data_IF_152943102590
#
_entry.id   IF_152943102590
#
_cell.length_a   1.000
_cell.length_b   1.000
_cell.length_c   1.000
_cell.angle_alpha   90.00
_cell.angle_beta   90.00
_cell.angle_gamma   90.00
#
_symmetry.space_group_name_H-M   'P 1'
#
loop_
_entity.id
_entity.type
_entity.pdbx_description
1 polymer ?
#
# COMPACT_ATOMS: atom_id res chain seq x y z
N UNK A 1 -8.58 -15.04 -2.26
CA UNK A 1 -7.86 -14.57 -1.08
C UNK A 1 -7.31 -12.95 -1.84
N UNK A 2 -7.44 -12.03 -1.24
CA UNK A 2 -7.00 -10.60 -1.51
C UNK A 2 -5.78 -9.98 -0.56
N UNK A 3 -5.40 -9.00 -0.99
CA UNK A 3 -4.15 -8.48 -0.51
C UNK A 3 -4.39 -7.11 -0.15
N UNK A 4 -3.42 -6.43 0.96
CA UNK A 4 -3.43 -5.11 0.95
C UNK A 4 -2.54 -4.76 1.91
N UNK A 5 -1.41 -4.03 0.63
CA UNK A 5 -0.48 -2.74 0.69
C UNK A 5 -0.31 -1.67 1.08
N UNK A 6 0.66 -1.36 1.44
CA UNK A 6 0.92 0.36 1.93
C UNK A 6 1.55 1.05 0.63
N UNK A 7 1.28 2.15 0.45
CA UNK A 7 1.72 3.14 -0.61
C UNK A 7 3.22 3.68 -0.56
N UNK A 8 3.50 4.27 -1.03
CA UNK A 8 5.19 5.15 -1.19
C UNK A 8 4.95 6.34 -1.10
N UNK A 9 5.76 7.16 -0.69
CA UNK A 9 5.86 8.46 -0.90
C UNK A 9 6.41 8.99 -2.03
N UNK A 10 7.80 8.10 -2.37
CA UNK A 10 8.79 8.29 -3.43
C UNK A 10 7.36 7.52 -4.56
N UNK A 11 7.17 8.61 -5.74
CA UNK A 11 6.65 7.72 -6.94
C UNK A 11 7.17 8.24 -7.84
N UNK A 12 7.17 7.32 -9.07
CA UNK A 12 7.24 7.42 -10.72
C UNK A 12 6.89 8.82 -11.50
N UNK A 13 7.18 9.20 -12.49
CA UNK A 13 6.43 9.93 -13.15
C UNK A 13 6.12 9.46 -14.47
N UNK A 14 6.98 8.24 -14.91
CA UNK A 14 6.53 7.44 -15.92
C UNK A 14 6.04 5.88 -15.91
N UNK A 15 4.72 5.67 -16.85
CA UNK A 15 4.03 4.31 -16.78
C UNK A 15 5.38 2.96 -16.99
N UNK A 16 5.87 2.63 -16.60
CA UNK A 16 6.69 1.11 -16.67
C UNK A 16 5.65 0.12 -17.60
N UNK A 17 4.27 0.06 -17.52
CA UNK A 17 3.32 -0.24 -18.49
C UNK A 17 2.96 -0.33 -19.69
N UNK A 18 3.59 1.00 -20.56
CA UNK A 18 2.74 1.43 -21.88
C UNK A 18 3.01 0.35 -22.59
N UNK A 19 3.98 -0.33 -22.94
CA UNK A 19 3.83 -1.20 -23.62
C UNK A 19 3.34 -2.92 -23.66
N UNK A 20 2.35 -2.93 -22.78
CA UNK A 20 2.08 -3.89 -21.82
C UNK A 20 0.33 -3.82 -22.48
N UNK A 21 -0.32 -4.93 -22.50
CA UNK A 21 -1.75 -5.20 -22.90
C UNK A 21 -2.26 -5.09 -21.26
N UNK A 22 -2.88 -4.29 -21.04
CA UNK A 22 -3.27 -3.96 -19.29
C UNK A 22 -4.13 -3.13 -19.16
N UNK A 23 -6.02 -3.61 -19.33
CA UNK A 23 -6.44 -2.40 -18.91
C UNK A 23 -6.24 -1.54 -17.75
N UNK A 24 -6.45 -0.50 -17.75
CA UNK A 24 -6.59 0.23 -16.48
C UNK A 24 -7.68 0.63 -16.04
N UNK A 25 -8.29 1.25 -14.67
CA UNK A 25 -9.60 1.17 -13.96
C UNK A 25 -9.33 3.12 -13.61
N UNK A 26 -10.15 3.41 -13.24
CA UNK A 26 -10.48 4.63 -12.42
C UNK A 26 -10.74 4.60 -10.94
N UNK A 27 -10.35 5.16 -9.73
CA UNK A 27 -10.16 5.08 -8.24
C UNK A 27 -11.76 4.87 -8.32
N UNK A 28 -12.21 3.99 -7.16
CA UNK A 28 -13.85 4.11 -6.91
C UNK A 28 -14.03 4.86 -5.75
N UNK A 29 -13.20 5.85 -5.36
CA UNK A 29 -13.42 7.14 -4.56
C UNK A 29 -13.01 8.28 -5.43
N UNK A 30 -13.47 8.52 -6.67
CA UNK A 30 -13.22 9.68 -7.21
C UNK A 30 -13.39 11.22 -6.64
N UNK A 31 -15.00 11.00 -6.08
CA UNK A 31 -15.63 11.86 -5.75
C UNK A 31 -14.54 12.43 -4.07
N UNK A 32 -14.52 11.73 -3.30
CA UNK A 32 -13.76 11.75 -2.17
C UNK A 32 -12.61 12.09 -2.41
N UNK A 33 -11.71 11.64 -3.25
CA UNK A 33 -10.32 12.38 -3.51
C UNK A 33 -10.48 13.67 -4.08
N UNK A 34 -11.38 13.92 -4.70
CA UNK A 34 -11.73 15.95 -4.87
C UNK A 34 -11.80 16.10 -4.23
N UNK A 35 -12.77 16.09 -2.96
CA UNK A 35 -12.87 16.57 -1.90
C UNK A 35 -11.57 17.02 -1.20
N UNK A 36 -10.17 16.19 -1.04
CA UNK A 36 -8.84 16.24 -0.20
C UNK A 36 -8.18 17.14 -1.49
N UNK A 37 -8.73 16.91 -2.60
CA UNK A 37 -7.65 17.77 -3.56
C UNK A 37 -8.19 19.11 -3.62
N UNK A 38 -9.36 19.56 -3.35
CA UNK A 38 -10.37 21.28 -3.55
C UNK A 38 -9.33 21.82 -1.40
N UNK A 39 -9.57 20.88 -1.44
CA UNK A 39 -8.81 21.34 0.57
C UNK A 39 -7.26 21.60 0.14
N UNK A 40 -6.67 20.80 -0.43
CA UNK A 40 -5.03 21.08 -0.34
C UNK A 40 -4.92 22.13 -1.39
N UNK A 41 -5.54 22.62 -2.12
CA UNK A 41 -5.28 23.59 -3.44
C UNK A 41 -5.71 24.93 -2.94
N UNK A 42 -7.03 25.01 -1.77
CA UNK A 42 -6.91 25.91 -1.10
C UNK A 42 -5.68 26.54 0.22
N UNK A 43 -4.75 25.93 0.49
CA UNK A 43 -3.99 25.67 1.35
C UNK A 43 -2.56 27.03 1.04
N UNK A 44 -2.03 27.71 1.52
CA UNK A 44 -0.90 28.35 1.15
C UNK A 44 0.09 27.50 1.27
N UNK A 45 1.25 28.36 0.52
CA UNK A 45 2.61 27.63 0.39
C UNK A 45 3.14 27.08 2.23
N UNK A 46 2.77 28.28 3.06
CA UNK A 46 3.38 28.12 4.62
C UNK A 46 2.17 27.78 5.35
N UNK A 47 0.84 26.92 4.71
CA UNK A 47 0.45 26.22 5.63
C UNK A 47 0.57 24.49 4.96
N UNK A 48 0.89 24.18 3.50
CA UNK A 48 1.57 23.02 3.01
C UNK A 48 2.73 23.07 3.68
N UNK A 49 3.50 24.20 3.95
CA UNK A 49 5.22 23.26 4.74
C UNK A 49 5.07 23.38 6.49
N UNK A 50 3.58 23.91 6.87
CA UNK A 50 3.45 23.46 8.36
C UNK A 50 3.07 22.26 8.37
N UNK A 51 1.50 21.88 7.63
CA UNK A 51 1.22 20.74 7.44
C UNK A 51 2.04 19.54 7.33
N UNK A 52 2.95 19.12 6.29
CA UNK A 52 3.58 18.60 5.81
C UNK A 52 4.83 18.61 5.75
N UNK A 53 5.35 19.29 6.49
CA UNK A 53 7.04 19.39 7.58
C UNK A 53 7.80 19.10 6.46
N UNK A 54 7.55 20.21 5.33
CA UNK A 54 8.75 20.08 3.86
C UNK A 54 9.23 21.31 3.89
N UNK A 55 10.39 20.93 2.78
CA UNK A 55 11.30 22.68 2.92
C UNK A 55 12.11 22.61 1.93
N UNK A 56 12.52 23.53 1.53
CA UNK A 56 13.26 24.03 0.14
C UNK A 56 12.28 23.40 -1.16
N UNK A 57 13.23 22.83 -2.68
CA UNK A 57 12.43 22.07 -3.61
C UNK A 57 11.65 21.50 -3.45
N UNK A 58 11.70 20.33 -2.29
CA UNK A 58 10.58 19.78 -2.06
C UNK A 58 8.93 20.28 -1.92
N UNK A 59 9.29 21.22 -0.96
CA UNK A 59 7.86 22.07 -0.64
C UNK A 59 7.53 22.68 -1.88
N UNK A 60 8.52 23.63 -2.85
CA UNK A 60 8.24 24.49 -3.91
C UNK A 60 7.47 23.27 -5.23
N UNK A 61 8.50 22.01 -4.94
CA UNK A 61 7.77 20.78 -6.22
C UNK A 61 5.96 20.31 -5.60
N UNK A 62 6.43 20.14 -4.40
CA UNK A 62 4.69 19.58 -4.11
C UNK A 62 3.84 20.49 -3.96
N UNK A 63 4.06 21.81 -3.62
CA UNK A 63 2.77 23.10 -3.69
C UNK A 63 2.42 23.19 -5.38
N UNK A 64 3.76 23.03 -6.10
CA UNK A 64 3.61 23.64 -7.61
C UNK A 64 2.53 22.22 -8.01
N UNK A 65 2.85 20.83 -7.46
CA UNK A 65 2.18 19.35 -8.08
C UNK A 65 0.69 19.94 -7.51
N UNK A 66 0.24 20.32 -6.36
CA UNK A 66 -0.81 20.43 -5.71
C UNK A 66 -1.81 21.49 -6.71
N UNK A 67 -1.23 22.30 -6.86
CA UNK A 67 -1.83 23.52 -7.61
C UNK A 67 -2.20 23.59 -9.38
N UNK A 68 -1.02 21.96 -9.56
CA UNK A 68 -1.52 22.41 -10.72
C UNK A 68 -2.06 20.80 -11.26
N UNK A 69 -2.44 19.95 -9.78
CA UNK A 69 -2.77 18.71 -9.83
C UNK A 69 -3.68 18.31 -11.08
N UNK A 70 -4.58 18.53 -11.45
CA UNK A 70 -5.41 18.63 -12.98
C UNK A 70 -4.64 18.17 -14.17
N UNK A 71 -3.43 19.01 -14.65
CA UNK A 71 -2.50 18.89 -15.43
C UNK A 71 -1.13 17.92 -15.21
N UNK A 72 -1.59 17.19 -13.90
CA UNK A 72 -0.35 16.44 -13.07
C UNK A 72 -0.71 14.85 -14.52
N UNK A 73 0.08 13.90 -15.10
CA UNK A 73 -0.29 12.63 -15.63
C UNK A 73 -0.90 11.76 -14.81
N UNK A 74 -1.81 10.43 -15.18
CA UNK A 74 -2.20 9.76 -14.71
C UNK A 74 -1.24 8.33 -15.41
N UNK A 75 -1.24 7.90 -14.19
CA UNK A 75 -0.24 6.48 -13.81
C UNK A 75 -0.60 4.89 -13.08
N UNK A 76 -0.69 4.25 -13.82
CA UNK A 76 -0.86 3.28 -12.66
C UNK A 76 -0.13 2.91 -11.26
N UNK A 77 -2.04 2.81 -10.56
CA UNK A 77 -1.46 2.56 -8.86
C UNK A 77 0.07 1.51 -8.83
N UNK A 78 0.15 0.60 -9.45
CA UNK A 78 1.16 -0.41 -8.78
C UNK A 78 2.41 0.05 -9.67
N UNK A 79 2.65 1.19 -10.82
CA UNK A 79 3.62 1.78 -11.37
C UNK A 79 4.28 2.77 -11.09
N UNK A 80 3.08 3.63 -10.38
CA UNK A 80 3.67 4.76 -10.07
C UNK A 80 4.25 4.74 -8.76
N UNK A 81 3.54 4.36 -7.89
CA UNK A 81 4.23 4.07 -5.95
C UNK A 81 6.02 3.01 -6.28
N UNK A 82 7.12 3.57 -5.70
CA UNK A 82 8.46 3.22 -6.24
C UNK A 82 9.11 3.35 -4.60
N UNK A 83 8.69 3.37 -3.38
CA UNK A 83 9.43 3.32 -2.22
C UNK A 83 10.68 2.10 -2.35
N UNK A 84 10.65 1.57 -0.80
CA UNK A 84 11.72 0.66 -0.53
C UNK A 84 10.91 -1.05 -0.80
N UNK A 85 9.45 -0.86 -0.34
CA UNK A 85 8.73 -2.02 -0.82
C UNK A 85 8.30 -2.42 -2.36
N UNK A 86 8.31 -1.47 -2.93
CA UNK A 86 7.83 -1.64 -4.42
C UNK A 86 8.79 -1.82 -5.02
N UNK A 87 10.28 -1.11 -5.00
CA UNK A 87 11.62 -1.87 -5.25
C UNK A 87 11.85 -3.59 -5.21
N UNK A 88 11.39 -3.79 -4.23
CA UNK A 88 11.25 -5.10 -4.05
C UNK A 88 10.45 -6.10 -5.29
N UNK A 89 9.69 -5.67 -5.58
CA UNK A 89 8.77 -5.95 -6.76
C UNK A 89 9.23 -6.57 -8.29
N UNK A 90 10.28 -5.58 -8.28
CA UNK A 90 10.40 -5.96 -9.87
C UNK A 90 9.45 -6.04 -11.12
N UNK A 91 8.92 -5.33 -10.34
CA UNK A 91 7.71 -5.01 -11.81
C UNK A 91 7.83 -5.14 -13.22
N UNK A 92 8.98 -4.90 -14.08
CA UNK A 92 9.45 -4.78 -15.34
C UNK A 92 9.73 -6.75 -15.93
N UNK A 93 10.04 -7.19 -14.39
CA UNK A 93 10.06 -8.42 -14.73
C UNK A 93 8.83 -9.29 -14.95
N UNK A 94 7.59 -8.76 -14.42
CA UNK A 94 6.70 -9.22 -14.59
C UNK A 94 5.93 -10.33 -16.10
N UNK A 95 5.32 -11.16 -15.63
CA UNK A 95 4.83 -12.07 -16.76
C UNK A 95 3.34 -11.58 -16.84
N UNK A 96 2.46 -11.75 -17.80
CA UNK A 96 0.96 -11.05 -17.95
C UNK A 96 0.16 -11.93 -16.38
N UNK A 97 0.87 -13.25 -16.45
CA UNK A 97 0.26 -14.33 -14.82
C UNK A 97 0.69 -12.98 -14.11
N UNK A 98 1.73 -12.83 -13.60
CA UNK A 98 1.98 -12.08 -12.63
C UNK A 98 0.88 -10.42 -12.41
N UNK A 99 1.17 -10.01 -13.77
CA UNK A 99 0.51 -8.71 -13.82
C UNK A 99 -1.31 -9.19 -13.44
N UNK A 100 -1.97 -9.88 -14.07
CA UNK A 100 -2.95 -10.60 -13.53
C UNK A 100 -3.66 -10.94 -12.07
N UNK A 101 -2.26 -11.35 -11.49
CA UNK A 101 -2.64 -11.63 -10.45
C UNK A 101 -2.72 -10.67 -9.12
N UNK A 102 -2.07 -9.43 -9.97
CA UNK A 102 -2.26 -8.10 -9.19
C UNK A 102 -2.81 -8.01 -9.38
N UNK A 103 -3.22 -7.50 -10.61
CA UNK A 103 -5.06 -6.97 -11.29
C UNK A 103 -6.46 -7.64 -10.48
N UNK A 104 -6.08 -8.89 -10.20
CA UNK A 104 -7.33 -9.35 -9.22
C UNK A 104 -7.50 -9.43 -7.87
N UNK A 105 -6.21 -9.24 -7.49
CA UNK A 105 -5.78 -9.73 -5.75
C UNK A 105 -5.36 -8.43 -5.07
N UNK A 106 -4.53 -7.49 -5.59
CA UNK A 106 -4.02 -6.33 -4.76
C UNK A 106 -4.77 -4.97 -4.81
N UNK A 107 -4.61 -4.80 -3.27
CA UNK A 107 -5.48 -3.39 -3.15
C UNK A 107 -4.18 -2.23 -2.31
N UNK A 108 -3.97 -1.60 -3.23
CA UNK A 108 -3.32 -0.48 -2.53
C UNK A 108 -3.59 0.78 -1.78
N UNK A 109 -3.61 0.63 -0.47
CA UNK A 109 -4.11 2.02 0.48
C UNK A 109 -3.59 3.22 0.18
N UNK A 110 -4.14 4.44 0.13
CA UNK A 110 -3.48 5.38 0.14
C UNK A 110 -4.32 6.37 1.17
N UNK A 111 -4.00 8.07 1.17
CA UNK A 111 -3.88 8.93 2.12
C UNK A 111 -4.72 9.56 1.25
N UNK A 112 -4.90 9.96 -0.04
CA UNK A 112 -5.01 10.60 -1.03
C UNK A 112 -6.58 9.57 -1.78
N UNK A 113 -6.33 8.67 -2.60
CA UNK A 113 -7.16 7.61 -2.95
C UNK A 113 -8.12 7.10 -2.13
N UNK A 114 -7.77 6.73 -0.58
CA UNK A 114 -8.15 5.92 0.02
C UNK A 114 -7.57 4.35 0.53
N UNK A 115 -7.94 3.46 -1.25
CA UNK A 115 -7.68 2.64 -1.87
C UNK A 115 -7.77 2.66 -3.51
N UNK A 116 -6.61 1.68 -3.59
CA UNK A 116 -6.60 1.68 -5.04
C UNK A 116 -6.31 0.40 -5.50
N UNK A 117 -7.20 -0.18 -6.67
CA UNK A 117 -6.63 -1.34 -7.33
C UNK A 117 -5.33 -1.12 -8.21
N UNK A 118 -4.08 -2.07 -8.46
CA UNK A 118 -3.24 -2.58 -8.92
C UNK A 118 -3.13 -1.15 -10.28
N UNK A 119 -3.78 -1.29 -10.74
CA UNK A 119 -4.20 -0.48 -12.21
C UNK A 119 -5.39 0.05 -12.45
N UNK A 120 -5.52 1.08 -11.32
CA UNK A 120 -6.28 1.84 -11.56
C UNK A 120 -5.49 3.76 -11.64
N UNK A 121 -5.70 4.20 -12.51
CA UNK A 121 -5.18 5.43 -12.97
C UNK A 121 -4.65 6.11 -11.50
N UNK A 122 -4.01 6.97 -11.13
CA UNK A 122 -3.83 7.87 -10.15
C UNK A 122 -2.79 8.88 -10.79
N UNK A 123 -2.62 10.02 -10.10
CA UNK A 123 -1.62 10.99 -9.97
C UNK A 123 -0.94 11.00 -9.22
N UNK A 124 0.44 11.98 -9.24
CA UNK A 124 1.22 11.86 -8.37
C UNK A 124 0.71 12.91 -7.38
N UNK A 125 1.17 12.85 -5.89
CA UNK A 125 -0.10 13.16 -5.27
C UNK A 125 1.55 13.24 -3.76
N UNK A 126 1.08 14.16 -2.80
CA UNK A 126 2.22 13.70 -1.19
C UNK A 126 1.18 14.02 -0.14
N UNK A 127 0.65 13.15 0.63
CA UNK A 127 -0.24 13.40 1.54
C UNK A 127 -0.13 12.13 2.45
N UNK A 128 0.42 12.01 3.72
CA UNK A 128 0.30 11.09 4.63
C UNK A 128 -1.11 10.77 5.66
N UNK A 129 -0.96 9.40 5.95
CA UNK A 129 -2.25 9.22 6.82
C UNK A 129 -2.50 10.12 8.28
N UNK A 130 -1.21 10.82 8.45
CA UNK A 130 -1.57 11.82 9.93
C UNK A 130 -1.27 12.87 9.91
N UNK A 131 -1.33 13.22 8.61
CA UNK A 131 -1.82 14.85 8.15
C UNK A 131 -3.00 15.57 8.35
N UNK A 132 -3.78 16.25 9.10
CA UNK A 132 -4.96 16.78 9.52
C UNK A 132 -5.23 17.56 8.49
N UNK A 133 -6.27 17.65 7.64
CA UNK A 133 -6.23 18.25 6.62
C UNK A 133 -8.21 18.17 6.30
N UNK A 134 -8.91 17.54 7.27
CA UNK A 134 -10.55 17.26 7.41
C UNK A 134 -10.58 16.73 9.00
N UNK A 135 -11.94 17.20 9.53
CA UNK A 135 -12.68 17.07 10.58
C UNK A 135 -12.43 15.29 11.19
N UNK A 136 -11.58 15.34 12.36
CA UNK A 136 -11.60 13.60 13.11
C UNK A 136 -10.71 12.98 11.84
N UNK A 137 -9.83 13.96 11.31
CA UNK A 137 -8.66 13.15 10.29
C UNK A 137 -9.21 12.09 9.54
N UNK A 138 -7.59 11.74 8.63
CA UNK A 138 -7.76 10.78 7.58
C UNK A 138 -8.41 9.42 7.29
N UNK A 139 -7.96 8.91 9.00
CA UNK A 139 -8.33 7.56 9.00
C UNK A 139 -10.19 8.01 9.11
N UNK A 140 -10.64 9.05 9.82
CA UNK A 140 -12.45 8.84 10.06
C UNK A 140 -12.96 9.14 8.61
N UNK A 141 -12.07 9.93 7.90
CA UNK A 141 -12.76 10.64 6.33
C UNK A 141 -12.70 9.17 5.53
N UNK A 142 -11.88 8.39 5.79
CA UNK A 142 -11.65 6.79 5.03
C UNK A 142 -12.42 5.67 4.95
N UNK A 143 -12.34 5.50 6.66
CA UNK A 143 -12.54 3.95 7.27
C UNK A 143 -14.16 3.60 6.85
N UNK A 144 -14.77 4.31 6.70
CA UNK A 144 -16.26 3.68 6.19
C UNK A 144 -16.31 3.00 5.11
N UNK A 145 -15.92 4.04 3.43
CA UNK A 145 -15.87 3.49 2.49
C UNK A 145 -15.08 2.40 2.33
N UNK A 146 -13.64 2.04 2.50
CA UNK A 146 -12.28 1.66 2.46
C UNK A 146 -13.10 0.02 2.95
N UNK A 147 -13.87 0.15 4.00
CA UNK A 147 -13.82 -1.24 4.53
C UNK A 147 -15.60 -1.79 3.91
N UNK A 148 -16.55 -1.14 3.09
CA UNK A 148 -17.19 -1.38 2.39
C UNK A 148 -16.81 -1.57 1.51
N UNK A 149 -15.94 -1.18 0.66
CA UNK A 149 -15.82 -1.66 -0.61
C UNK A 149 -14.90 -3.21 -0.65
N UNK A 150 -14.29 -3.01 0.23
CA UNK A 150 -12.99 -4.55 0.54
C UNK A 150 -14.30 -5.46 0.65
N UNK A 151 -15.40 -5.35 1.66
CA UNK A 151 -16.27 -6.59 1.84
C UNK A 151 -17.33 -6.94 0.84
N UNK A 152 -17.85 -5.73 -0.19
CA UNK A 152 -17.97 -6.21 -1.59
C UNK A 152 -17.32 -6.79 -2.45
N UNK A 153 -15.88 -6.62 -2.37
CA UNK A 153 -14.75 -7.41 -3.09
C UNK A 153 -14.52 -8.69 -2.48
N UNK A 154 -14.99 -9.18 -1.60
CA UNK A 154 -14.58 -10.58 -0.81
C UNK A 154 -15.67 -11.44 -1.14
N UNK A 155 -15.36 -12.56 -1.27
CA UNK A 155 -15.92 -13.90 -1.58
C UNK A 155 -16.64 -13.93 0.13
N UNK A 156 -17.78 -14.69 0.54
CA UNK A 156 -17.80 -15.19 1.48
C UNK A 156 -16.88 -15.83 2.24
N UNK A 157 -16.43 -15.50 3.31
CA UNK A 157 -15.37 -16.15 4.14
C UNK A 157 -13.34 -16.09 3.22
N UNK A 158 -14.06 -15.23 2.47
CA UNK A 158 -12.10 -14.83 1.96
C UNK A 158 -11.46 -14.17 2.71
N UNK A 159 -10.52 -14.59 2.67
CA UNK A 159 -9.09 -14.04 3.63
C UNK A 159 -8.87 -12.67 3.18
N UNK A 160 -8.31 -11.65 3.59
CA UNK A 160 -8.11 -10.37 3.42
C UNK A 160 -6.41 -10.68 4.30
N UNK A 161 -5.15 -10.57 2.99
CA UNK A 161 -3.52 -10.79 3.74
C UNK A 161 -3.51 -9.45 3.68
N UNK A 162 -2.92 -8.80 5.20
CA UNK A 162 -2.74 -7.68 5.56
C UNK A 162 -1.20 -7.63 5.21
N UNK A 163 -0.42 -7.29 4.11
CA UNK A 163 1.21 -6.78 3.57
C UNK A 163 1.41 -5.34 4.42
N UNK A 164 0.41 -4.40 4.34
CA UNK A 164 0.18 -3.03 4.56
C UNK A 164 1.13 -2.47 6.22
N UNK A 165 1.42 -1.54 6.23
CA UNK A 165 2.14 -0.93 7.65
C UNK A 165 0.77 -1.18 8.30
N UNK A 166 1.13 -1.03 9.58
CA UNK A 166 0.19 -0.79 11.25
C UNK A 166 -0.08 0.40 11.03
N UNK A 167 0.30 1.78 10.66
CA UNK A 167 -0.49 2.74 10.12
C UNK A 167 -1.60 3.24 8.60
N UNK A 168 -1.39 2.22 7.90
CA UNK A 168 -2.60 1.74 7.16
C UNK A 168 -3.40 0.95 7.15
N UNK A 169 -3.03 -0.24 8.13
CA UNK A 169 -3.71 -1.33 8.41
C UNK A 169 -5.06 -0.87 9.57
N UNK A 170 -4.87 0.29 10.12
CA UNK A 170 -5.83 0.65 10.97
C UNK A 170 -6.99 1.56 10.19
N UNK A 171 -6.83 1.60 9.45
CA UNK A 171 -8.06 1.44 8.19
C UNK A 171 -8.96 0.84 8.14
N UNK A 172 -8.48 -0.76 7.86
CA UNK A 172 -9.38 -1.89 8.15
C UNK A 172 -10.12 -2.21 9.54
N UNK A 173 -11.67 -2.42 9.62
CA UNK A 173 -12.33 -3.01 10.42
C UNK A 173 -12.30 -4.68 10.58
N UNK A 174 -10.99 -4.96 11.63
CA UNK A 174 -10.90 -6.44 11.92
C UNK A 174 -12.06 -7.56 12.48
N UNK A 175 -12.97 -6.42 12.90
CA UNK A 175 -14.00 -6.94 13.41
C UNK A 175 -14.96 -7.54 12.54
N UNK A 176 -15.24 -7.07 11.07
CA UNK A 176 -15.82 -7.54 9.80
C UNK A 176 -14.76 -8.28 9.05
N UNK A 177 -14.29 -7.71 8.92
CA UNK A 177 -13.21 -8.35 7.74
C UNK A 177 -11.86 -9.36 8.36
N UNK A 178 -12.20 -10.80 7.68
CA UNK A 178 -11.17 -11.63 7.80
C UNK A 178 -10.21 -11.29 7.49
N UNK A 179 -9.35 -10.97 8.23
CA UNK A 179 -8.41 -10.32 8.11
C UNK A 179 -6.54 -10.96 8.82
N UNK A 180 -5.87 -11.50 7.51
CA UNK A 180 -4.49 -11.81 8.53
C UNK A 180 -3.29 -11.33 8.34
N UNK A 181 -3.03 -11.00 8.99
CA UNK A 181 -1.72 -10.45 9.36
C UNK A 181 -0.52 -10.73 9.09
N UNK A 182 0.68 -10.36 8.20
CA UNK A 182 1.90 -10.90 7.69
C UNK A 182 2.44 -9.61 9.00
N UNK A 183 3.72 -10.44 9.92
CA UNK A 183 4.56 -9.35 10.04
C UNK A 183 5.63 -9.86 10.01
N UNK A 184 7.23 -9.00 10.00
CA UNK A 184 8.47 -9.43 9.44
C UNK A 184 9.05 -8.94 11.13
N UNK A 185 9.85 -9.89 11.70
CA UNK A 185 10.73 -9.53 13.22
C UNK A 185 12.21 -9.88 12.68
N UNK A 186 12.82 -9.63 13.64
CA UNK A 186 14.38 -10.02 13.11
C UNK A 186 14.65 -10.51 14.56
N UNK A 187 16.09 -11.39 15.23
CA UNK A 187 16.85 -11.30 15.98
C UNK A 187 17.52 -9.88 16.29
N UNK A 188 17.18 -9.55 17.74
CA UNK A 188 18.35 -8.33 18.03
C UNK A 188 18.24 -8.80 19.57
N UNK A 189 19.76 -9.24 20.13
CA UNK A 189 19.86 -9.31 21.66
C UNK A 189 19.20 -10.73 21.78
N UNK A 190 18.72 -11.73 21.60
CA UNK A 190 17.96 -13.12 21.71
C UNK A 190 16.96 -12.83 21.18
N UNK A 191 16.03 -11.52 21.18
CA UNK A 191 14.84 -11.32 20.87
C UNK A 191 14.11 -10.56 19.76
N UNK A 192 12.71 -11.26 19.29
CA UNK A 192 12.39 -10.82 18.01
C UNK A 192 12.03 -9.53 17.56
N UNK A 193 12.19 -8.48 17.32
CA UNK A 193 11.82 -6.97 17.09
C UNK A 193 11.15 -6.49 15.54
N UNK A 194 10.97 -6.25 15.23
CA UNK A 194 10.10 -5.40 14.03
C UNK A 194 10.95 -4.07 14.00
N UNK A 195 12.02 -4.40 12.55
CA UNK A 195 13.01 -3.16 12.10
C UNK A 195 12.38 -2.55 10.84
N UNK A 196 11.75 -1.04 11.19
CA UNK A 196 10.86 -0.46 9.94
C UNK A 196 11.69 -0.87 8.61
N UNK A 197 13.07 -0.74 8.13
CA UNK A 197 13.52 -0.84 6.89
C UNK A 197 13.65 -2.19 6.36
N UNK A 198 13.82 -3.21 7.27
CA UNK A 198 13.65 -4.55 6.91
C UNK A 198 12.02 -5.44 7.13
N UNK A 199 11.20 -4.77 7.15
CA UNK A 199 9.72 -5.38 7.56
C UNK A 199 9.56 -4.45 6.38
N UNK A 200 9.60 -3.41 5.88
CA UNK A 200 9.47 -2.78 4.14
C UNK A 200 9.83 -3.74 3.24
N UNK A 201 10.90 -3.91 3.33
CA UNK A 201 11.64 -4.62 2.44
C UNK A 201 11.14 -6.10 1.95
N UNK A 202 10.72 -6.68 3.57
CA UNK A 202 10.25 -7.84 3.33
C UNK A 202 9.00 -8.57 3.30
N UNK A 203 8.25 -6.69 3.14
CA UNK A 203 6.45 -7.13 2.49
C UNK A 203 6.59 -7.23 1.07
N UNK A 204 7.58 -6.18 0.39
CA UNK A 204 7.79 -6.08 -0.74
C UNK A 204 8.25 -7.42 -1.53
N UNK A 205 9.31 -8.12 -0.75
CA UNK A 205 9.56 -9.26 -1.38
C UNK A 205 8.85 -10.60 -1.36
N UNK A 206 7.65 -9.91 -0.01
CA UNK A 206 6.81 -11.49 0.01
C UNK A 206 5.99 -11.12 -0.94
N UNK A 207 5.05 -10.08 -0.97
CA UNK A 207 4.39 -9.80 -2.14
C UNK A 207 4.75 -10.44 -3.75
N UNK A 208 6.31 -9.70 -3.83
CA UNK A 208 6.72 -10.44 -4.83
C UNK A 208 7.13 -12.03 -5.15
N UNK A 209 6.91 -12.31 -4.01
CA UNK A 209 6.96 -13.74 -3.86
C UNK A 209 5.72 -15.02 -4.21
N UNK A 210 4.60 -14.64 -3.37
CA UNK A 210 3.22 -14.39 -3.65
C UNK A 210 2.60 -14.33 -4.90
N UNK A 211 3.35 -13.06 -5.69
CA UNK A 211 2.82 -12.60 -7.31
C UNK A 211 3.66 -14.16 -8.33
N UNK A 212 4.59 -13.83 -8.23
CA UNK A 212 5.81 -15.16 -9.06
C UNK A 212 5.25 -16.50 -8.80
N UNK A 213 4.89 -16.97 -7.69
CA UNK A 213 4.60 -18.42 -6.95
C UNK A 213 2.69 -18.75 -7.16
N UNK A 214 2.17 -17.61 -7.48
CA UNK A 214 0.84 -17.90 -7.76
C UNK A 214 -0.08 -18.19 -6.78
N UNK A 215 0.82 -17.64 -5.54
CA UNK A 215 0.45 -18.07 -4.08
C UNK A 215 -1.39 -18.04 -3.99
N UNK A 216 -2.34 -18.86 -3.35
CA UNK A 216 -3.35 -18.36 -3.15
C UNK A 216 -4.47 -19.02 -1.76
N UNK A 217 -3.27 -19.64 -0.94
CA UNK A 217 -3.63 -20.26 0.29
C UNK A 217 -3.16 -20.02 1.50
N UNK A 218 -3.62 -19.77 2.43
CA UNK A 218 -2.59 -19.87 3.75
C UNK A 218 -2.12 -20.89 4.02
N UNK A 219 -2.05 -22.21 3.53
CA UNK A 219 -1.21 -23.40 3.78
C UNK A 219 0.17 -23.25 3.05
N UNK A 220 0.22 -22.61 2.02
CA UNK A 220 0.74 -22.42 1.09
C UNK A 220 1.82 -21.34 1.30
N UNK A 221 1.45 -19.84 2.30
CA UNK A 221 1.64 -18.80 3.10
C UNK A 221 2.58 -19.50 4.27
N UNK A 222 2.40 -20.49 4.83
CA UNK A 222 3.02 -20.28 6.00
C UNK A 222 4.39 -21.62 6.17
N UNK A 223 4.47 -22.04 4.54
CA UNK A 223 5.71 -22.88 3.82
C UNK A 223 6.68 -21.63 3.62
N UNK A 224 6.08 -20.14 3.06
CA UNK A 224 7.69 -19.68 2.56
C UNK A 224 8.26 -19.40 3.11
N UNK A 225 9.99 -19.43 2.74
CA UNK A 225 10.70 -19.04 2.83
C UNK A 225 11.42 -18.05 2.19
N UNK A 226 11.76 -16.63 3.14
CA UNK A 226 12.06 -15.49 2.28
C UNK A 226 13.08 -14.83 2.74
N UNK A 227 14.62 -15.24 1.88
CA UNK A 227 15.36 -14.38 2.48
C UNK A 227 16.11 -14.98 4.27
N UNK A 228 15.95 -16.09 4.09
CA UNK A 228 16.10 -16.73 5.87
C UNK A 228 14.79 -16.46 6.73
N UNK A 229 13.71 -15.60 6.72
CA UNK A 229 12.63 -15.33 6.94
C UNK A 229 11.58 -16.76 7.06
N UNK A 230 11.59 -16.99 8.32
CA UNK A 230 10.05 -18.19 8.38
C UNK A 230 9.28 -18.05 8.95
N UNK A 231 7.92 -18.82 9.23
CA UNK A 231 6.96 -18.83 10.25
C UNK A 231 7.52 -19.36 11.32
N UNK A 232 7.70 -18.43 12.65
CA UNK A 232 7.47 -18.50 14.02
C UNK A 232 6.18 -18.73 14.81
N UNK A 233 5.92 -19.99 15.04
CA UNK A 233 4.49 -20.65 15.48
C UNK A 233 4.30 -20.13 16.83
N UNK A 234 5.62 -19.90 17.75
CA UNK A 234 5.43 -18.98 19.20
C UNK A 234 4.93 -17.98 19.21
N UNK A 235 5.52 -17.34 18.11
CA UNK A 235 5.27 -15.77 17.71
C UNK A 235 3.96 -15.78 17.06
N UNK A 236 3.40 -16.68 16.53
CA UNK A 236 2.48 -16.61 15.48
C UNK A 236 0.95 -16.97 16.23
N UNK A 237 -0.28 -16.52 15.36
CA UNK A 237 -1.78 -17.02 16.28
C UNK A 237 -2.39 -16.81 14.74
N UNK A 238 -3.95 -17.27 15.10
CA UNK A 238 -5.20 -17.40 14.39
C UNK A 238 -5.33 -16.42 13.44
N UNK A 239 -5.02 -15.03 13.74
CA UNK A 239 -4.89 -13.67 12.86
C UNK A 239 -3.54 -12.81 12.43
N UNK A 240 -2.41 -13.72 13.05
CA UNK A 240 -0.91 -13.12 12.92
C UNK A 240 0.15 -13.89 12.88
N UNK A 241 0.39 -13.86 11.35
CA UNK A 241 1.76 -15.21 11.17
C UNK A 241 2.87 -14.09 11.13
N UNK A 242 3.72 -14.77 12.07
CA UNK A 242 4.92 -14.04 12.24
C UNK A 242 6.17 -14.17 11.74
N UNK A 243 6.90 -14.07 10.51
CA UNK A 243 7.59 -14.42 10.03
C UNK A 243 8.93 -14.23 10.61
N UNK A 244 9.56 -14.70 11.12
CA UNK A 244 11.32 -14.44 11.83
C UNK A 244 12.43 -14.75 10.96
N UNK A 245 13.47 -14.19 11.36
CA UNK A 245 14.72 -14.36 10.69
C UNK A 245 16.02 -13.91 11.48
N UNK A 246 16.81 -14.74 11.70
CA UNK A 246 18.10 -15.11 12.72
C UNK A 246 18.77 -13.66 11.86
N UNK A 247 19.71 -12.72 12.85
CA UNK A 247 20.47 -11.62 11.99
C UNK A 247 22.00 -12.36 12.36
N UNK A 248 22.38 -12.76 10.96
CA UNK A 248 24.03 -13.19 11.13
C UNK A 248 25.03 -11.94 10.91
#
# INVERSE_FOLDING_TARGET
MKIIFSPSKEMREENIFENKKIEFTESPFKDKTNILIDILKQKSIEEIESIMKLKADLLAKTYKDIQNYDKLKYIPAISMYYGVSFKELELEAYSEESLKYLKDRLFILSALYGLSKSFDLVKKYRLDMTISIVDKGLYNFWKKEINEYISKSLAKDEVLLNLASGEFSKLIDMKKINMINIDFKEEKDGTYKSVSTYSKKARGKFLNYLVKSQINSLEEIEKINLDGYTLNKDLSNSKNLIFTRKNF
#
